data_IF_071591147715
#
_entry.id   IF_071591147715
#
_cell.length_a   1.000
_cell.length_b   1.000
_cell.length_c   1.000
_cell.angle_alpha   90.00
_cell.angle_beta   90.00
_cell.angle_gamma   90.00
#
_symmetry.space_group_name_H-M   'P 1'
#
loop_
_entity.id
_entity.type
_entity.pdbx_description
1 polymer ?
#
# COMPACT_ATOMS: atom_id res chain seq x y z
N UNK A 1 55.79 33.67 -38.57
CA UNK A 1 54.88 33.40 -39.36
C UNK A 1 53.68 34.22 -38.90
N UNK A 2 53.33 35.22 -38.78
CA UNK A 2 52.36 36.46 -37.95
C UNK A 2 50.97 36.28 -38.89
N UNK A 3 49.89 35.57 -38.69
CA UNK A 3 48.72 36.05 -39.78
C UNK A 3 48.15 37.37 -39.64
N UNK A 4 48.25 38.61 -40.93
CA UNK A 4 48.23 39.54 -40.82
C UNK A 4 46.00 40.14 -40.16
N UNK A 5 45.95 40.43 -39.42
CA UNK A 5 44.85 41.08 -39.34
C UNK A 5 43.98 41.59 -40.30
N UNK A 6 43.56 41.28 -41.19
CA UNK A 6 42.72 42.34 -42.49
C UNK A 6 41.62 43.31 -41.42
N UNK A 7 41.64 44.24 -41.70
CA UNK A 7 40.76 45.48 -41.24
C UNK A 7 39.24 44.82 -41.96
N UNK A 8 38.61 44.45 -41.26
CA UNK A 8 37.15 44.51 -41.93
C UNK A 8 36.54 45.53 -42.16
N UNK A 9 35.57 45.72 -43.30
CA UNK A 9 35.12 47.44 -43.77
C UNK A 9 33.93 47.70 -42.70
N UNK A 10 33.79 48.96 -42.55
CA UNK A 10 32.74 48.83 -41.32
C UNK A 10 31.38 48.65 -42.26
N UNK A 11 30.73 48.34 -43.49
CA UNK A 11 29.61 47.15 -43.90
C UNK A 11 29.74 45.92 -42.98
N UNK A 12 31.02 45.11 -43.28
CA UNK A 12 30.92 43.68 -42.84
C UNK A 12 30.84 43.81 -41.63
N UNK A 13 31.62 44.54 -40.73
CA UNK A 13 31.54 44.72 -39.08
C UNK A 13 30.21 44.94 -38.60
N UNK A 14 28.66 45.81 -39.05
CA UNK A 14 27.98 46.12 -39.47
C UNK A 14 27.04 45.21 -39.53
N UNK A 15 27.32 44.34 -40.46
CA UNK A 15 26.34 42.81 -41.16
C UNK A 15 26.82 41.99 -39.98
N UNK A 16 27.66 41.47 -39.36
CA UNK A 16 27.98 40.77 -38.76
C UNK A 16 27.36 41.37 -37.17
N UNK A 17 27.60 42.43 -36.71
CA UNK A 17 26.03 43.11 -35.53
C UNK A 17 25.09 42.68 -35.81
N UNK A 18 24.55 43.14 -36.92
CA UNK A 18 23.21 42.65 -37.34
C UNK A 18 22.43 41.16 -37.13
N UNK A 19 23.51 39.91 -37.82
CA UNK A 19 23.45 38.93 -37.60
C UNK A 19 23.61 38.44 -35.84
N UNK A 20 24.56 38.63 -35.24
CA UNK A 20 25.00 38.72 -33.77
C UNK A 20 23.33 39.42 -33.10
N UNK A 21 22.76 40.34 -33.44
CA UNK A 21 21.89 40.92 -32.78
C UNK A 21 20.39 40.07 -33.01
N UNK A 22 20.20 39.39 -34.38
CA UNK A 22 19.07 38.24 -34.89
C UNK A 22 19.95 36.93 -33.43
N UNK A 23 20.70 36.59 -33.44
CA UNK A 23 20.86 35.19 -33.02
C UNK A 23 20.91 35.92 -31.65
N UNK A 24 21.21 37.28 -30.65
CA UNK A 24 20.59 37.24 -29.60
C UNK A 24 18.90 37.28 -29.50
N UNK A 25 18.08 38.34 -30.37
CA UNK A 25 16.90 37.88 -30.16
C UNK A 25 16.34 36.80 -30.18
N UNK A 26 16.49 35.40 -30.97
CA UNK A 26 16.14 33.97 -30.91
C UNK A 26 16.40 33.41 -29.53
N UNK A 27 17.58 33.67 -29.25
CA UNK A 27 18.34 33.34 -27.65
C UNK A 27 17.40 33.55 -26.70
N UNK A 28 16.93 34.93 -26.57
CA UNK A 28 15.83 36.20 -25.45
C UNK A 28 14.27 35.16 -26.13
N UNK A 29 14.26 34.81 -27.09
CA UNK A 29 12.72 34.42 -27.65
C UNK A 29 12.75 33.44 -26.91
N UNK A 30 13.72 32.05 -27.36
CA UNK A 30 13.92 30.52 -26.90
C UNK A 30 14.05 30.66 -25.26
N UNK A 31 14.49 31.30 -24.69
CA UNK A 31 14.94 31.65 -22.76
C UNK A 31 13.54 31.79 -22.45
N UNK A 32 12.90 33.34 -23.08
CA UNK A 32 11.65 33.50 -22.37
C UNK A 32 10.63 32.08 -22.47
N UNK A 33 10.46 31.15 -24.13
CA UNK A 33 9.95 30.52 -23.67
C UNK A 33 10.36 29.29 -23.11
N UNK A 34 11.15 28.94 -23.03
CA UNK A 34 11.44 27.64 -21.72
C UNK A 34 10.98 28.37 -20.65
N UNK A 35 11.52 29.66 -19.79
CA UNK A 35 11.28 29.85 -18.68
C UNK A 35 9.42 30.17 -18.61
N UNK A 36 8.67 30.12 -19.38
CA UNK A 36 6.77 30.11 -19.49
C UNK A 36 7.15 28.97 -19.08
N UNK A 37 7.58 27.99 -19.96
CA UNK A 37 7.04 26.67 -19.72
C UNK A 37 7.64 26.01 -18.44
N UNK A 38 8.91 26.31 -17.72
CA UNK A 38 8.72 25.54 -16.72
C UNK A 38 8.19 26.45 -15.68
N UNK A 39 7.96 27.36 -15.77
CA UNK A 39 6.82 28.00 -15.07
C UNK A 39 5.36 27.55 -14.63
N UNK A 40 5.03 27.60 -15.75
CA UNK A 40 3.81 26.40 -16.30
C UNK A 40 3.85 25.34 -15.58
N UNK A 41 4.59 24.28 -15.50
CA UNK A 41 5.00 23.31 -15.60
C UNK A 41 5.33 22.76 -13.62
N UNK A 42 5.77 24.09 -13.39
CA UNK A 42 5.91 24.15 -11.66
C UNK A 42 4.57 24.42 -11.39
N UNK A 43 3.88 25.21 -11.78
CA UNK A 43 2.13 25.58 -11.36
C UNK A 43 1.79 24.51 -11.54
N UNK A 44 1.67 23.25 -11.97
CA UNK A 44 0.88 22.10 -12.69
C UNK A 44 1.35 21.43 -11.49
N UNK A 45 2.56 20.98 -10.98
CA UNK A 45 3.02 20.03 -10.06
C UNK A 45 2.71 20.33 -8.63
N UNK A 46 2.63 22.09 -8.67
CA UNK A 46 2.23 22.01 -7.32
C UNK A 46 0.70 22.04 -7.06
N UNK A 47 0.05 22.03 -8.31
CA UNK A 47 -1.21 22.06 -8.25
C UNK A 47 -1.78 20.58 -8.14
N UNK A 48 -0.87 19.70 -8.41
CA UNK A 48 -1.16 18.12 -8.48
C UNK A 48 -1.01 17.37 -6.87
N UNK A 49 -2.10 17.32 -6.80
CA UNK A 49 -2.14 15.83 -5.55
C UNK A 49 0.06 15.47 -4.93
N UNK A 50 -0.17 15.76 -4.00
CA UNK A 50 1.18 14.96 -3.91
C UNK A 50 1.48 13.03 -3.91
N UNK A 51 -0.05 12.42 -3.96
CA UNK A 51 0.27 11.37 -4.49
C UNK A 51 0.24 10.83 -5.65
N UNK A 52 0.00 11.57 -6.54
CA UNK A 52 0.13 11.71 -8.24
C UNK A 52 1.13 11.04 -8.57
N UNK A 53 2.34 11.67 -8.43
CA UNK A 53 3.38 10.77 -9.12
C UNK A 53 3.46 9.10 -8.85
N UNK A 54 3.76 8.89 -7.00
CA UNK A 54 3.57 7.69 -6.68
C UNK A 54 2.71 6.66 -7.51
N UNK A 55 1.19 7.64 -7.53
CA UNK A 55 0.19 6.87 -7.86
C UNK A 55 0.78 6.45 -9.64
N UNK A 56 1.06 7.24 -10.28
CA UNK A 56 1.25 7.05 -11.22
C UNK A 56 2.85 5.73 -11.85
N UNK A 57 3.74 6.11 -11.05
CA UNK A 57 5.06 5.14 -11.02
C UNK A 57 4.62 3.47 -10.77
N UNK A 58 3.21 3.34 -9.67
CA UNK A 58 2.62 2.38 -9.96
C UNK A 58 2.15 1.61 -10.80
N UNK A 59 1.18 2.72 -10.79
CA UNK A 59 0.72 2.00 -12.99
C UNK A 59 1.31 1.45 -13.88
N UNK A 60 2.51 2.88 -13.78
CA UNK A 60 3.28 2.03 -14.52
C UNK A 60 4.10 0.87 -14.69
N UNK A 61 4.10 0.28 -13.29
CA UNK A 61 4.80 -0.95 -12.91
C UNK A 61 4.14 -1.54 -12.94
N UNK A 62 2.90 -1.62 -12.64
CA UNK A 62 1.59 -2.65 -12.78
C UNK A 62 1.54 -2.76 -14.84
N UNK A 63 1.39 -2.19 -15.44
CA UNK A 63 1.63 -1.80 -16.80
C UNK A 63 3.11 -2.65 -17.85
N UNK A 64 4.08 -2.47 -16.80
CA UNK A 64 5.04 -2.94 -17.27
C UNK A 64 5.07 -4.52 -17.05
N UNK A 65 5.00 -4.81 -15.56
CA UNK A 65 4.80 -6.34 -15.25
C UNK A 65 3.47 -6.74 -16.36
N UNK A 66 2.29 -6.51 -16.65
CA UNK A 66 1.56 -6.61 -17.49
C UNK A 66 2.07 -7.35 -19.10
N UNK A 67 2.85 -6.29 -19.67
CA UNK A 67 3.49 -6.38 -21.10
C UNK A 67 4.48 -7.72 -20.50
N UNK A 68 5.61 -7.88 -19.66
CA UNK A 68 6.50 -9.07 -19.21
C UNK A 68 5.66 -10.35 -19.21
N UNK A 69 4.59 -10.17 -18.69
CA UNK A 69 3.18 -11.32 -18.14
C UNK A 69 2.71 -11.74 -19.89
N UNK A 70 2.71 -11.03 -20.66
CA UNK A 70 1.83 -10.90 -22.61
C UNK A 70 3.39 -11.79 -22.94
N UNK A 71 4.34 -11.19 -23.38
CA UNK A 71 5.91 -11.35 -23.78
C UNK A 71 6.01 -12.90 -23.30
N UNK A 72 5.83 -13.34 -22.17
CA UNK A 72 6.76 -14.40 -21.79
C UNK A 72 5.40 -15.54 -22.22
N UNK A 73 4.49 -14.71 -22.09
CA UNK A 73 2.94 -15.93 -22.41
C UNK A 73 3.26 -16.37 -23.99
N UNK A 74 3.44 -15.53 -25.04
CA UNK A 74 3.66 -15.18 -26.27
C UNK A 74 4.74 -15.87 -26.72
N UNK A 75 5.45 -16.39 -25.60
CA UNK A 75 6.70 -17.14 -26.03
C UNK A 75 6.57 -18.58 -25.62
N UNK A 76 5.44 -18.68 -24.96
CA UNK A 76 4.92 -20.35 -24.55
C UNK A 76 5.29 -20.43 -23.24
N UNK A 77 6.01 -19.89 -22.35
CA UNK A 77 6.84 -20.44 -21.43
C UNK A 77 5.59 -19.84 -19.93
N UNK A 78 5.58 -20.18 -18.91
CA UNK A 78 4.81 -20.15 -17.47
C UNK A 78 5.58 -18.97 -17.30
N UNK A 79 4.82 -17.85 -16.68
CA UNK A 79 5.19 -16.69 -16.07
C UNK A 79 5.67 -16.57 -14.42
N UNK A 80 4.54 -17.90 -13.58
CA UNK A 80 5.29 -17.78 -12.45
C UNK A 80 6.63 -18.68 -11.94
N UNK A 81 6.91 -19.59 -12.93
CA UNK A 81 8.46 -20.03 -13.28
C UNK A 81 8.92 -19.05 -13.54
N UNK A 82 9.21 -18.51 -14.83
CA UNK A 82 10.53 -17.56 -14.94
C UNK A 82 10.46 -16.03 -14.00
N UNK A 83 9.47 -15.61 -13.33
CA UNK A 83 9.26 -14.69 -12.14
C UNK A 83 10.07 -15.32 -11.35
N UNK A 84 9.66 -16.93 -10.44
CA UNK A 84 10.50 -17.08 -9.49
C UNK A 84 12.25 -17.31 -9.92
N UNK A 85 12.64 -17.36 -11.08
CA UNK A 85 13.72 -17.77 -11.38
C UNK A 85 14.85 -16.18 -11.78
N UNK A 86 13.73 -15.30 -11.61
CA UNK A 86 14.65 -13.62 -11.59
C UNK A 86 14.71 -13.48 -10.06
N UNK A 87 13.62 -13.77 -9.37
CA UNK A 87 13.84 -13.14 -8.03
C UNK A 87 15.18 -13.69 -6.87
N UNK A 88 16.25 -12.75 -6.93
CA UNK A 88 17.48 -13.19 -6.53
C UNK A 88 17.33 -13.32 -4.74
N UNK A 89 18.44 -14.31 -4.34
CA UNK A 89 18.26 -15.23 -3.73
C UNK A 89 17.51 -14.00 -2.10
N UNK A 90 18.67 -12.81 -2.08
CA UNK A 90 18.84 -11.50 -1.02
C UNK A 90 16.93 -11.18 -1.18
N UNK A 91 16.41 -11.03 -2.11
CA UNK A 91 15.15 -10.53 -2.52
C UNK A 91 14.01 -11.35 -1.75
N UNK A 92 14.48 -12.90 -2.04
CA UNK A 92 13.65 -13.79 -1.44
C UNK A 92 13.62 -14.02 0.17
N UNK A 93 14.64 -13.63 0.50
CA UNK A 93 15.27 -13.91 1.85
C UNK A 93 14.88 -12.42 2.70
N UNK A 94 14.72 -11.19 2.17
CA UNK A 94 14.05 -9.65 2.54
C UNK A 94 12.18 -10.19 2.62
N UNK A 95 11.51 -11.00 1.98
CA UNK A 95 10.31 -11.35 1.54
C UNK A 95 9.92 -12.51 2.44
N UNK A 96 11.01 -12.94 3.08
CA UNK A 96 10.55 -13.95 3.73
C UNK A 96 10.77 -13.38 5.14
N UNK A 97 11.58 -12.22 5.86
CA UNK A 97 11.68 -11.86 6.81
C UNK A 97 10.79 -10.51 6.92
N UNK A 98 10.02 -9.92 5.85
CA UNK A 98 8.60 -9.83 5.90
C UNK A 98 7.52 -10.38 6.34
N UNK A 99 7.47 -11.43 5.80
CA UNK A 99 6.34 -12.50 6.03
C UNK A 99 6.51 -12.93 7.35
N UNK A 100 7.55 -13.13 8.57
CA UNK A 100 7.55 -13.41 9.95
C UNK A 100 6.43 -12.59 10.44
N UNK A 101 5.75 -12.84 11.05
CA UNK A 101 4.95 -12.44 12.30
C UNK A 101 5.78 -11.70 13.47
N UNK A 102 4.82 -10.57 13.08
CA UNK A 102 5.45 -9.20 13.74
C UNK A 102 4.61 -8.80 14.68
N UNK A 103 3.84 -9.90 15.48
CA UNK A 103 3.80 -10.16 17.09
C UNK A 103 4.56 -11.41 17.66
N UNK A 104 5.80 -11.37 18.28
CA UNK A 104 6.56 -12.16 19.06
C UNK A 104 5.92 -12.10 20.45
N UNK A 105 5.54 -13.54 21.18
CA UNK A 105 5.35 -13.44 22.45
C UNK A 105 6.41 -12.73 23.27
N UNK A 106 6.12 -11.61 24.12
CA UNK A 106 7.31 -10.92 24.67
C UNK A 106 7.40 -11.36 26.53
N UNK A 107 6.31 -12.94 26.39
CA UNK A 107 6.07 -13.38 27.69
C UNK A 107 5.10 -12.63 28.27
N UNK A 108 4.62 -13.41 29.93
CA UNK A 108 3.50 -12.28 30.83
C UNK A 108 4.55 -11.74 31.28
N UNK A 109 3.46 -10.47 30.93
CA UNK A 109 3.59 -9.11 31.65
C UNK A 109 2.68 -9.03 32.77
N UNK A 110 1.16 -8.64 32.75
CA UNK A 110 0.27 -8.70 33.59
C UNK A 110 -1.20 -9.27 33.02
N UNK A 111 -1.81 -9.99 33.62
CA UNK A 111 -3.22 -10.66 33.49
C UNK A 111 -4.21 -9.73 32.60
N UNK A 112 -4.11 -8.28 32.81
CA UNK A 112 -4.56 -7.32 31.81
C UNK A 112 -4.36 -7.25 30.24
N UNK A 113 -3.03 -7.52 30.23
CA UNK A 113 -2.54 -7.41 29.04
C UNK A 113 -2.43 -8.79 28.39
N UNK A 114 -2.27 -9.78 29.14
CA UNK A 114 -2.77 -11.14 28.24
C UNK A 114 -4.15 -11.16 28.21
N UNK A 115 -5.14 -10.72 29.01
CA UNK A 115 -6.85 -10.50 28.38
C UNK A 115 -6.92 -10.42 26.92
N UNK A 116 -6.43 -8.77 27.25
CA UNK A 116 -6.09 -7.92 26.07
C UNK A 116 -5.87 -8.57 24.51
N UNK A 117 -4.39 -9.32 24.64
CA UNK A 117 -3.91 -10.09 23.59
C UNK A 117 -4.70 -10.80 23.36
N UNK A 118 -5.36 -11.79 24.31
CA UNK A 118 -6.33 -12.89 23.85
C UNK A 118 -7.41 -12.52 23.32
N UNK A 119 -8.39 -11.36 23.28
CA UNK A 119 -9.33 -10.42 23.17
C UNK A 119 -9.23 -9.86 21.66
N UNK A 120 -8.05 -9.46 21.37
CA UNK A 120 -7.38 -8.81 20.62
C UNK A 120 -7.31 -9.75 18.98
N UNK A 121 -6.68 -11.31 19.85
CA UNK A 121 -6.62 -12.22 18.46
C UNK A 121 -7.76 -13.10 18.40
N UNK A 122 -9.11 -13.05 18.99
CA UNK A 122 -9.88 -13.71 19.02
C UNK A 122 -11.04 -12.56 18.27
N UNK A 123 -10.82 -11.38 17.77
CA UNK A 123 -11.51 -10.49 17.57
C UNK A 123 -11.23 -10.54 15.93
N UNK A 124 -9.86 -10.61 15.53
CA UNK A 124 -9.19 -10.79 14.42
C UNK A 124 -9.84 -12.22 13.73
N UNK A 125 -10.38 -13.31 13.99
CA UNK A 125 -10.19 -14.51 14.01
C UNK A 125 -12.06 -14.63 13.34
N UNK A 126 -13.12 -13.61 14.20
CA UNK A 126 -14.54 -13.70 13.86
C UNK A 126 -14.27 -12.95 12.90
N UNK A 127 -15.35 -14.12 11.35
CA UNK A 127 -16.15 -13.58 10.58
C UNK A 127 -17.44 -13.01 11.07
N UNK A 128 -17.55 -11.97 10.56
CA UNK A 128 -18.60 -11.33 10.35
C UNK A 128 -19.66 -11.71 9.03
N UNK A 129 -20.90 -11.78 8.99
CA UNK A 129 -22.10 -12.20 7.98
C UNK A 129 -22.10 -10.59 7.90
N UNK A 130 -22.27 -10.12 7.07
CA UNK A 130 -23.02 -8.68 6.57
C UNK A 130 -24.61 -8.92 6.48
N UNK A 131 -25.03 -10.02 5.77
CA UNK A 131 -26.13 -10.73 5.43
C UNK A 131 -27.09 -10.35 6.32
N UNK A 132 -26.96 -11.74 7.14
CA UNK A 132 -27.59 -11.85 8.25
C UNK A 132 -27.20 -10.83 9.30
N UNK A 133 -27.11 -9.49 9.33
CA UNK A 133 -26.64 -8.62 9.87
C UNK A 133 -27.56 -7.41 9.25
N UNK A 134 -27.71 -7.46 8.24
CA UNK A 134 -28.75 -6.58 7.10
C UNK A 134 -30.50 -7.01 7.49
N UNK A 135 -30.31 -8.66 7.46
CA UNK A 135 -31.98 -8.93 7.29
C UNK A 135 -31.95 -8.33 8.95
N UNK A 136 -31.16 -8.62 10.11
CA UNK A 136 -31.71 -8.33 11.54
C UNK A 136 -32.09 -7.11 11.32
N UNK A 137 -31.06 -5.74 11.11
CA UNK A 137 -31.68 -4.74 11.15
C UNK A 137 -33.13 -4.08 10.75
N UNK A 138 -33.43 -5.13 9.36
CA UNK A 138 -34.57 -5.00 8.83
C UNK A 138 -35.29 -5.05 9.60
N UNK A 139 -35.57 -6.69 10.34
CA UNK A 139 -36.52 -7.15 11.27
C UNK A 139 -36.54 -6.13 12.78
N UNK A 140 -35.74 -5.70 13.23
CA UNK A 140 -35.79 -5.34 14.40
C UNK A 140 -36.36 -3.78 14.31
N UNK A 141 -35.98 -3.24 12.83
CA UNK A 141 -36.48 -1.57 13.13
C UNK A 141 -35.21 -1.15 13.29
N UNK A 142 -34.86 0.16 13.28
CA UNK A 142 -33.47 0.84 13.14
C UNK A 142 -33.36 1.66 14.58
N UNK A 143 -34.90 2.50 15.29
CA UNK A 143 -34.87 2.67 16.60
C UNK A 143 -34.43 1.35 17.86
N UNK A 144 -34.87 0.37 16.95
CA UNK A 144 -34.50 -0.81 18.29
C UNK A 144 -33.27 -1.23 17.85
N UNK A 145 -32.35 -1.19 16.42
CA UNK A 145 -31.58 -1.73 16.41
C UNK A 145 -30.11 -0.89 16.95
N UNK A 146 -30.03 0.22 16.68
CA UNK A 146 -29.34 1.11 17.40
C UNK A 146 -29.69 1.88 18.91
N UNK A 147 -30.09 0.75 19.61
CA UNK A 147 -30.10 0.84 20.99
C UNK A 147 -29.64 2.21 21.39
N UNK A 148 -30.75 3.38 21.70
CA UNK A 148 -30.59 4.31 22.55
C UNK A 148 -30.47 4.61 24.07
N UNK A 149 -30.26 5.22 24.67
CA UNK A 149 -30.26 5.32 25.97
C UNK A 149 -31.64 5.01 27.13
N UNK A 150 -32.87 4.92 26.26
CA UNK A 150 -34.08 4.25 26.78
C UNK A 150 -34.68 3.15 25.71
N UNK A 151 -34.21 2.70 24.74
CA UNK A 151 -34.68 1.54 23.99
C UNK A 151 -34.58 -0.01 24.83
N UNK A 152 -35.34 -0.64 24.95
CA UNK A 152 -35.67 -1.68 25.04
C UNK A 152 -35.53 -2.80 24.48
N UNK A 153 -34.40 -3.41 24.04
CA UNK A 153 -34.02 -4.05 22.47
C UNK A 153 -34.13 -5.26 23.58
N UNK A 154 -34.62 -5.95 24.71
CA UNK A 154 -34.93 -6.96 25.33
C UNK A 154 -35.62 -7.77 24.32
N UNK A 155 -35.17 -9.38 24.09
CA UNK A 155 -36.12 -10.28 23.31
C UNK A 155 -36.75 -9.86 22.13
N UNK A 156 -36.35 -9.11 21.51
CA UNK A 156 -36.55 -8.92 19.69
C UNK A 156 -35.25 -9.59 18.91
N UNK A 157 -34.46 -10.10 19.09
CA UNK A 157 -33.27 -11.26 18.37
C UNK A 157 -33.34 -12.39 18.96
N UNK A 158 -33.55 -13.05 18.27
CA UNK A 158 -33.56 -14.67 18.51
C UNK A 158 -32.29 -15.48 17.61
N UNK A 159 -31.45 -15.92 18.43
CA UNK A 159 -30.01 -16.47 17.94
C UNK A 159 -30.44 -17.62 17.50
N UNK A 160 -30.01 -17.66 16.11
CA UNK A 160 -30.48 -19.11 15.17
C UNK A 160 -29.10 -20.39 15.92
N UNK A 161 -29.40 -21.60 15.57
CA UNK A 161 -29.19 -22.57 16.38
C UNK A 161 -27.71 -23.13 15.45
N UNK A 162 -27.11 -22.37 14.58
CA UNK A 162 -25.86 -22.42 14.16
C UNK A 162 -25.27 -21.83 14.30
N UNK A 163 -25.44 -20.33 15.01
CA UNK A 163 -24.84 -19.11 16.07
C UNK A 163 -24.17 -19.40 17.03
N UNK A 164 -25.31 -20.63 18.05
CA UNK A 164 -24.84 -21.50 19.05
C UNK A 164 -23.64 -21.89 19.10
N UNK A 165 -23.82 -23.23 18.00
CA UNK A 165 -22.99 -24.07 17.46
C UNK A 165 -21.43 -23.75 17.59
N UNK A 166 -21.67 -22.74 16.58
CA UNK A 166 -20.13 -21.60 16.43
C UNK A 166 -19.71 -20.97 17.61
N UNK A 167 -20.23 -20.77 18.28
CA UNK A 167 -19.74 -20.10 19.46
C UNK A 167 -19.48 -21.19 20.70
N UNK A 168 -20.14 -22.46 20.39
CA UNK A 168 -19.22 -23.20 21.42
C UNK A 168 -18.36 -24.00 20.77
N UNK A 169 -18.15 -24.31 19.84
CA UNK A 169 -16.55 -24.77 19.10
C UNK A 169 -15.92 -23.80 19.40
N UNK A 170 -16.14 -22.07 19.01
CA UNK A 170 -14.92 -21.31 19.46
C UNK A 170 -14.65 -21.13 20.66
N UNK A 171 -15.40 -22.00 21.81
CA UNK A 171 -15.19 -22.06 23.26
C UNK A 171 -14.04 -23.13 23.76
N UNK A 172 -14.52 -23.94 22.74
CA UNK A 172 -13.73 -25.52 22.85
C UNK A 172 -12.30 -25.42 22.31
N UNK A 173 -12.03 -24.29 21.36
CA UNK A 173 -10.63 -24.21 20.83
C UNK A 173 -10.40 -22.75 21.81
N UNK A 174 -10.66 -22.34 22.70
CA UNK A 174 -10.46 -21.46 23.53
C UNK A 174 -9.61 -22.40 24.79
N UNK A 175 -10.72 -23.54 24.79
CA UNK A 175 -9.93 -24.04 26.03
C UNK A 175 -8.91 -25.73 25.77
N UNK A 176 -9.20 -25.62 24.51
CA UNK A 176 -7.61 -26.82 24.20
C UNK A 176 -6.28 -25.61 23.92
N UNK A 177 -6.56 -24.25 23.31
CA UNK A 177 -5.29 -23.74 23.19
C UNK A 177 -4.74 -23.19 24.79
N UNK A 178 -6.04 -23.23 25.92
CA UNK A 178 -5.18 -22.93 27.05
C UNK A 178 -4.51 -23.82 27.86
N UNK A 179 -4.99 -24.77 27.51
CA UNK A 179 -4.53 -26.53 28.00
C UNK A 179 -3.35 -26.59 27.25
N UNK A 180 -3.20 -26.07 26.01
CA UNK A 180 -1.65 -26.41 25.14
C UNK A 180 -0.66 -25.60 25.80
N UNK A 181 -1.46 -24.69 26.27
CA UNK A 181 -0.20 -23.48 26.92
C UNK A 181 0.59 -23.60 28.26
N UNK A 182 -0.68 -24.02 28.80
CA UNK A 182 -0.55 -24.69 30.22
C UNK A 182 0.29 -25.61 30.34
N UNK A 183 0.28 -26.86 29.58
CA UNK A 183 0.94 -27.99 28.72
C UNK A 183 2.73 -27.39 28.77
N UNK A 184 2.63 -26.84 28.04
CA UNK A 184 4.06 -25.98 27.54
C UNK A 184 4.65 -25.06 28.48
N UNK A 185 4.34 -24.51 29.41
CA UNK A 185 4.66 -24.12 30.57
C UNK A 185 4.85 -25.01 31.43
N UNK A 186 4.18 -25.72 31.77
CA UNK A 186 4.96 -27.37 32.83
C UNK A 186 6.08 -27.57 32.33
N UNK A 187 5.96 -28.07 31.19
CA UNK A 187 7.10 -28.42 30.47
C UNK A 187 8.67 -27.91 30.14
N UNK A 188 8.27 -26.72 30.22
CA UNK A 188 9.31 -25.74 30.05
C UNK A 188 9.94 -25.14 31.27
N UNK A 189 9.04 -25.30 32.35
CA UNK A 189 9.59 -25.31 33.89
C UNK A 189 9.99 -26.19 34.34
N UNK A 190 9.17 -27.64 33.83
CA UNK A 190 9.99 -28.76 34.67
C UNK A 190 10.71 -29.09 33.81
N UNK A 191 11.75 -28.50 32.71
CA UNK A 191 12.88 -29.34 32.00
C UNK A 191 14.06 -28.64 32.16
N UNK A 192 13.67 -27.86 33.13
CA UNK A 192 15.39 -27.31 33.83
C UNK A 192 15.14 -28.31 34.93
#
# INVERSE_FOLDING_TARGET
MAEAVAGSSKVDKMAEFKTRLAKLHTKRSEAAALNHKEVVEEDRVKHMPKNHQKKRERLEAEYEEEKRKDAILAEGKDYDRVRMLEVGADEAERYERKKKKKNPDTGFSTYEDATIRQYNRLLKNKKVDLEEYEKEKVAVGEAAFYGQDNTIAIGLHKDSKEAIDNMVDDLEKQLSINILKFIFHIVNVYSL
#
